data_IF_592445500275
#
_entry.id   IF_592445500275
#
_cell.length_a   1.000
_cell.length_b   1.000
_cell.length_c   1.000
_cell.angle_alpha   90.00
_cell.angle_beta   90.00
_cell.angle_gamma   90.00
#
_symmetry.space_group_name_H-M   'P 1'
#
loop_
_entity.id
_entity.type
_entity.pdbx_description
1 polymer ?
#
# COMPACT_ATOMS: atom_id res chain seq x y z
N UNK A 1 27.28 -77.01 -73.42
CA UNK A 1 26.29 -76.47 -73.54
C UNK A 1 25.79 -76.62 -71.77
N UNK A 2 26.20 -77.24 -71.09
CA UNK A 2 25.76 -77.28 -69.57
C UNK A 2 26.58 -76.18 -68.99
N UNK A 3 27.64 -75.67 -69.30
CA UNK A 3 28.21 -74.01 -68.73
C UNK A 3 27.13 -72.87 -69.26
N UNK A 4 26.86 -73.04 -70.40
CA UNK A 4 25.88 -71.57 -70.69
C UNK A 4 24.55 -71.82 -70.21
N UNK A 5 23.52 -72.94 -69.84
CA UNK A 5 22.32 -73.93 -69.01
C UNK A 5 23.16 -72.56 -68.04
N UNK A 6 24.17 -73.11 -67.32
CA UNK A 6 24.64 -73.23 -65.68
C UNK A 6 24.60 -71.12 -65.69
N UNK A 7 25.17 -70.28 -66.45
CA UNK A 7 25.37 -69.39 -66.02
C UNK A 7 23.97 -68.16 -66.45
N UNK A 8 22.74 -69.28 -67.09
CA UNK A 8 21.72 -68.85 -67.91
C UNK A 8 20.76 -68.67 -66.05
N UNK A 9 20.85 -69.81 -65.34
CA UNK A 9 20.55 -70.10 -63.94
C UNK A 9 21.32 -69.22 -63.13
N UNK A 10 22.52 -69.13 -63.47
CA UNK A 10 22.72 -68.01 -62.23
C UNK A 10 22.36 -66.77 -62.51
N UNK A 11 22.31 -66.19 -63.26
CA UNK A 11 21.65 -64.88 -63.97
C UNK A 11 20.11 -64.61 -63.45
N UNK A 12 19.30 -65.21 -63.73
CA UNK A 12 17.73 -65.60 -63.51
C UNK A 12 17.97 -65.61 -61.48
N UNK A 13 18.46 -66.23 -61.11
CA UNK A 13 18.40 -65.83 -60.08
C UNK A 13 19.15 -64.58 -58.95
N UNK A 14 20.13 -64.43 -59.64
CA UNK A 14 20.42 -63.07 -59.22
C UNK A 14 19.41 -61.83 -59.75
N UNK A 15 18.92 -62.41 -60.86
CA UNK A 15 17.72 -61.24 -60.97
C UNK A 15 16.47 -61.17 -59.87
N UNK A 16 16.05 -61.95 -59.70
CA UNK A 16 15.45 -62.69 -59.08
C UNK A 16 15.30 -62.52 -57.53
N UNK A 17 16.20 -62.20 -57.19
CA UNK A 17 16.89 -62.08 -55.84
C UNK A 17 17.15 -60.79 -55.48
N UNK A 18 17.86 -60.04 -56.50
CA UNK A 18 17.87 -58.35 -56.69
C UNK A 18 16.48 -57.67 -56.81
N UNK A 19 15.34 -58.17 -58.16
CA UNK A 19 13.87 -57.57 -57.56
C UNK A 19 13.30 -58.00 -56.36
N UNK A 20 13.73 -59.39 -55.55
CA UNK A 20 12.93 -59.31 -54.16
C UNK A 20 13.97 -58.01 -53.12
N UNK A 21 15.01 -57.76 -53.31
CA UNK A 21 15.85 -57.25 -52.80
C UNK A 21 15.24 -55.93 -52.43
N UNK A 22 14.89 -55.19 -53.37
CA UNK A 22 14.24 -53.74 -53.80
C UNK A 22 12.60 -53.67 -53.84
N UNK A 23 12.06 -55.04 -53.70
CA UNK A 23 10.56 -54.76 -53.51
C UNK A 23 10.18 -54.59 -52.13
N UNK A 24 10.57 -55.73 -50.94
CA UNK A 24 10.70 -55.88 -49.48
C UNK A 24 10.92 -54.23 -48.93
N UNK A 25 11.51 -53.27 -49.54
CA UNK A 25 12.21 -52.38 -48.67
C UNK A 25 10.57 -51.10 -49.19
N UNK A 26 9.92 -51.28 -50.34
CA UNK A 26 9.49 -50.48 -50.91
C UNK A 26 7.88 -50.65 -50.19
N UNK A 27 7.17 -52.11 -50.30
CA UNK A 27 6.19 -52.59 -49.04
C UNK A 27 6.82 -52.48 -47.97
N UNK A 28 7.55 -52.13 -47.31
CA UNK A 28 7.66 -52.02 -46.06
C UNK A 28 7.76 -50.40 -45.38
N UNK A 29 8.50 -49.50 -46.39
CA UNK A 29 7.94 -47.90 -46.39
C UNK A 29 6.31 -48.12 -46.96
N UNK A 30 5.74 -48.31 -47.65
CA UNK A 30 3.86 -48.15 -47.78
C UNK A 30 2.82 -48.65 -46.47
N UNK A 31 3.58 -49.86 -45.97
CA UNK A 31 3.02 -50.32 -44.47
C UNK A 31 3.32 -49.32 -43.28
N UNK A 32 4.93 -48.50 -43.52
CA UNK A 32 5.17 -47.47 -42.82
C UNK A 32 4.03 -46.09 -42.59
N UNK A 33 4.23 -45.66 -43.87
CA UNK A 33 3.38 -44.54 -44.73
C UNK A 33 1.73 -44.81 -44.05
N UNK A 34 1.14 -46.27 -44.21
CA UNK A 34 -0.20 -46.11 -43.71
C UNK A 34 -0.17 -46.28 -42.62
N UNK A 35 0.48 -46.69 -41.66
CA UNK A 35 0.67 -46.91 -40.43
C UNK A 35 0.81 -45.58 -39.48
N UNK A 36 1.80 -44.54 -40.24
CA UNK A 36 1.95 -43.19 -39.67
C UNK A 36 0.75 -42.35 -40.23
N UNK A 37 0.13 -42.52 -41.36
CA UNK A 37 -1.21 -42.02 -41.64
C UNK A 37 -1.92 -42.48 -40.67
N UNK A 38 -2.97 -43.40 -40.33
CA UNK A 38 -3.47 -44.06 -39.64
C UNK A 38 -3.63 -43.45 -38.19
N UNK A 39 -2.02 -43.22 -37.73
CA UNK A 39 -1.86 -42.85 -36.53
C UNK A 39 -1.93 -41.33 -36.18
N UNK A 40 -1.55 -40.39 -37.46
CA UNK A 40 -1.77 -39.04 -37.63
C UNK A 40 -3.60 -39.23 -37.48
N UNK A 41 -3.92 -39.66 -38.29
CA UNK A 41 -5.38 -39.34 -38.31
C UNK A 41 -6.29 -39.52 -37.01
N UNK A 42 -5.90 -40.88 -36.09
CA UNK A 42 -6.42 -40.89 -34.61
C UNK A 42 -5.60 -39.91 -33.69
N UNK A 43 -4.75 -39.65 -33.66
CA UNK A 43 -4.33 -38.24 -33.01
C UNK A 43 -5.11 -36.87 -32.94
N UNK A 44 -5.46 -36.46 -34.13
CA UNK A 44 -5.74 -35.44 -34.99
C UNK A 44 -7.38 -35.50 -34.31
N UNK A 45 -7.94 -36.79 -34.27
CA UNK A 45 -9.85 -37.11 -33.49
C UNK A 45 -9.08 -36.79 -32.16
N UNK A 46 -8.72 -37.56 -31.81
CA UNK A 46 -8.09 -37.61 -30.18
C UNK A 46 -8.07 -35.76 -29.59
N UNK A 47 -6.99 -35.11 -30.39
CA UNK A 47 -7.27 -33.49 -30.15
C UNK A 47 -8.80 -33.06 -30.41
N UNK A 48 -8.71 -33.18 -31.30
CA UNK A 48 -10.77 -32.56 -31.75
C UNK A 48 -11.48 -32.84 -30.64
N UNK A 49 -11.87 -33.91 -29.78
CA UNK A 49 -12.60 -34.53 -29.37
C UNK A 49 -12.38 -33.63 -28.02
N UNK A 50 -11.31 -33.70 -27.25
CA UNK A 50 -10.44 -33.00 -26.24
C UNK A 50 -11.13 -31.75 -26.74
N UNK A 51 -11.30 -30.51 -27.66
CA UNK A 51 -11.22 -29.64 -28.14
C UNK A 51 -12.97 -29.30 -27.91
N UNK A 52 -13.76 -30.85 -28.34
CA UNK A 52 -15.44 -30.52 -28.44
C UNK A 52 -16.01 -30.43 -27.14
N UNK A 53 -15.16 -31.28 -26.44
CA UNK A 53 -15.30 -31.59 -25.00
C UNK A 53 -15.39 -30.13 -23.64
N UNK A 54 -14.17 -29.66 -24.21
CA UNK A 54 -13.59 -27.87 -23.88
C UNK A 54 -14.71 -27.16 -24.30
N UNK A 55 -14.74 -27.20 -25.21
CA UNK A 55 -16.28 -26.19 -25.67
C UNK A 55 -17.36 -26.53 -25.14
N UNK A 56 -18.06 -27.64 -24.80
CA UNK A 56 -18.86 -27.99 -23.86
C UNK A 56 -19.32 -27.65 -22.75
N UNK A 57 -18.11 -28.29 -21.97
CA UNK A 57 -17.63 -27.82 -20.73
C UNK A 57 -17.92 -26.13 -20.42
N UNK A 58 -17.37 -25.60 -21.57
CA UNK A 58 -17.18 -23.90 -21.69
C UNK A 58 -19.40 -23.76 -21.70
N UNK A 59 -19.57 -24.11 -22.31
CA UNK A 59 -20.86 -23.89 -22.92
C UNK A 59 -21.81 -23.64 -21.85
N UNK A 60 -21.69 -25.41 -21.14
CA UNK A 60 -22.06 -25.87 -19.43
C UNK A 60 -21.79 -24.81 -18.84
N UNK A 61 -20.53 -24.10 -18.63
CA UNK A 61 -20.30 -22.74 -17.45
C UNK A 61 -20.51 -21.76 -17.89
N UNK A 62 -21.29 -21.34 -19.19
CA UNK A 62 -21.73 -20.06 -19.68
C UNK A 62 -22.94 -19.70 -19.40
N UNK A 63 -23.66 -21.40 -19.24
CA UNK A 63 -25.06 -21.12 -18.80
C UNK A 63 -25.38 -20.82 -17.24
N UNK A 64 -24.26 -21.99 -16.95
CA UNK A 64 -24.47 -21.72 -15.32
C UNK A 64 -24.18 -20.60 -14.64
N UNK A 65 -23.12 -19.58 -15.39
CA UNK A 65 -23.08 -18.29 -15.41
C UNK A 65 -24.18 -17.73 -15.94
N UNK A 66 -25.02 -17.60 -16.88
CA UNK A 66 -26.19 -16.48 -17.08
C UNK A 66 -27.10 -17.02 -15.85
N UNK A 67 -27.25 -18.55 -15.23
CA UNK A 67 -27.96 -19.02 -14.42
C UNK A 67 -28.07 -18.04 -13.14
N UNK A 68 -26.90 -18.06 -12.61
CA UNK A 68 -25.84 -17.23 -11.57
C UNK A 68 -25.76 -15.60 -11.38
N UNK A 69 -25.99 -15.09 -12.75
CA UNK A 69 -26.42 -13.48 -13.28
C UNK A 69 -28.01 -13.43 -13.56
N UNK A 70 -28.77 -13.88 -12.42
CA UNK A 70 -29.75 -12.91 -12.06
C UNK A 70 -28.79 -12.12 -11.02
N UNK A 71 -28.69 -11.10 -12.25
CA UNK A 71 -28.42 -9.45 -11.71
C UNK A 71 -27.89 -9.61 -10.55
N UNK A 72 -26.50 -9.28 -9.68
CA UNK A 72 -26.31 -9.32 -8.05
C UNK A 72 -27.19 -7.79 -8.24
N UNK A 73 -28.14 -7.92 -7.49
CA UNK A 73 -28.99 -7.25 -7.00
C UNK A 73 -27.94 -6.02 -6.42
N UNK A 74 -28.17 -4.69 -7.51
CA UNK A 74 -27.42 -3.26 -7.09
C UNK A 74 -27.01 -3.20 -5.27
N UNK A 75 -28.17 -3.51 -4.74
CA UNK A 75 -27.95 -3.45 -3.28
C UNK A 75 -27.00 -4.38 -2.58
N UNK A 76 -26.68 -5.72 -3.21
CA UNK A 76 -25.78 -6.10 -2.73
C UNK A 76 -24.25 -6.07 -2.65
N UNK A 77 -24.03 -5.85 -3.83
CA UNK A 77 -22.70 -4.96 -4.11
C UNK A 77 -22.37 -3.89 -3.33
N UNK A 78 -23.74 -2.91 -3.30
CA UNK A 78 -23.46 -1.96 -2.82
C UNK A 78 -23.43 -1.91 -0.94
N UNK A 79 -23.79 -2.67 -0.56
CA UNK A 79 -23.58 -3.59 1.07
C UNK A 79 -22.76 -4.03 1.31
N UNK A 80 -21.74 -4.72 -0.36
CA UNK A 80 -20.47 -5.43 -0.08
C UNK A 80 -19.55 -4.58 0.14
N UNK A 81 -19.44 -3.29 -0.97
CA UNK A 81 -18.79 -1.96 -1.21
C UNK A 81 -18.30 -1.21 0.42
N UNK A 82 -19.85 -0.67 1.16
CA UNK A 82 -20.22 -0.06 1.93
C UNK A 82 -19.49 -0.68 3.38
N UNK A 83 -19.82 -2.42 3.57
CA UNK A 83 -18.93 -3.00 4.52
C UNK A 83 -17.13 -2.68 4.33
N UNK A 84 -17.28 -2.84 2.93
CA UNK A 84 -15.37 -2.93 3.16
C UNK A 84 -14.68 -1.51 3.30
N UNK A 85 -15.56 -0.74 2.61
CA UNK A 85 -15.58 1.01 3.00
C UNK A 85 -15.23 0.72 4.35
N UNK A 86 -16.46 0.62 5.38
CA UNK A 86 -16.60 0.72 6.63
C UNK A 86 -15.70 -0.09 7.67
N UNK A 87 -15.37 -1.13 7.16
CA UNK A 87 -13.66 -1.79 7.67
C UNK A 87 -12.69 -1.06 7.59
N UNK A 88 -12.32 -0.45 6.69
CA UNK A 88 -10.79 0.50 6.08
C UNK A 88 -11.17 1.48 6.80
N UNK A 89 -12.06 2.46 6.77
CA UNK A 89 -12.66 3.27 7.99
C UNK A 89 -12.03 3.20 9.44
N UNK A 90 -12.58 2.37 10.05
CA UNK A 90 -12.28 1.98 11.31
C UNK A 90 -10.84 1.57 11.70
N UNK A 91 -10.59 0.80 10.43
CA UNK A 91 -8.84 0.44 11.07
C UNK A 91 -7.76 1.52 11.46
N UNK A 92 -8.25 2.35 9.46
CA UNK A 92 -7.38 3.86 9.76
C UNK A 92 -7.82 4.66 11.12
N UNK A 93 -8.83 5.07 11.35
CA UNK A 93 -9.49 5.45 13.00
C UNK A 93 -8.92 4.84 14.09
N UNK A 94 -8.80 3.79 14.04
CA UNK A 94 -8.05 2.62 15.51
C UNK A 94 -6.62 3.17 15.45
N UNK A 95 -6.61 3.41 14.46
CA UNK A 95 -4.32 3.54 14.03
C UNK A 95 -4.34 4.84 14.63
N UNK A 96 -5.21 5.86 14.37
CA UNK A 96 -5.31 7.39 14.93
C UNK A 96 -5.35 7.21 16.28
N UNK A 97 -6.69 7.03 16.54
CA UNK A 97 -6.68 6.69 18.16
C UNK A 97 -6.07 6.53 19.07
N UNK A 98 -4.80 5.91 18.53
CA UNK A 98 -3.77 5.14 19.81
C UNK A 98 -2.82 5.71 19.96
N UNK A 99 -2.52 6.67 19.39
CA UNK A 99 -1.38 7.61 19.44
C UNK A 99 -1.71 8.40 20.76
N UNK A 100 -0.97 8.24 21.94
CA UNK A 100 -0.88 8.42 23.43
C UNK A 100 -0.40 10.45 23.17
N UNK A 101 -1.32 11.08 23.54
CA UNK A 101 -0.94 12.32 23.35
C UNK A 101 0.59 13.15 24.06
N UNK A 102 1.21 13.54 22.62
CA UNK A 102 2.23 13.98 23.71
C UNK A 102 2.72 14.31 24.54
N UNK A 103 3.24 13.89 25.79
CA UNK A 103 3.88 14.53 27.19
C UNK A 103 5.37 15.25 26.79
N UNK A 104 5.52 16.19 27.75
CA UNK A 104 6.65 16.91 28.15
C UNK A 104 7.07 16.44 29.35
N UNK A 105 8.06 16.21 30.00
CA UNK A 105 9.05 16.04 31.02
C UNK A 105 9.57 17.19 31.46
N UNK A 106 8.79 17.48 32.94
CA UNK A 106 9.08 18.63 33.31
C UNK A 106 10.21 18.54 34.58
N UNK A 107 11.55 18.27 34.86
CA UNK A 107 12.13 18.49 35.65
C UNK A 107 12.15 19.23 36.90
N UNK A 108 11.38 18.97 37.98
CA UNK A 108 11.18 19.75 39.21
C UNK A 108 12.69 19.30 40.56
N UNK A 109 12.65 19.96 41.03
CA UNK A 109 13.51 20.10 42.33
C UNK A 109 13.56 18.63 42.78
N UNK A 110 12.25 18.03 42.92
CA UNK A 110 11.95 16.52 43.94
C UNK A 110 11.07 15.73 42.79
N UNK A 111 10.76 15.48 41.81
CA UNK A 111 10.20 14.62 40.74
C UNK A 111 10.27 15.23 39.50
N UNK A 112 10.39 14.10 38.67
CA UNK A 112 9.80 14.61 37.12
C UNK A 112 8.23 14.83 36.88
N UNK A 113 7.65 15.52 36.65
CA UNK A 113 6.47 15.66 36.05
C UNK A 113 6.01 15.76 34.62
N UNK A 114 5.28 14.64 34.36
CA UNK A 114 4.69 14.40 32.82
C UNK A 114 3.80 15.25 32.37
N UNK A 115 3.65 16.32 31.63
CA UNK A 115 2.19 16.81 31.46
C UNK A 115 2.22 16.88 29.86
N UNK A 116 0.74 16.83 29.92
CA UNK A 116 0.61 16.66 28.16
C UNK A 116 0.44 17.82 27.61
N UNK A 117 1.63 18.14 26.40
CA UNK A 117 1.39 19.09 25.71
C UNK A 117 0.31 20.22 25.54
N UNK A 118 -0.53 19.69 25.12
CA UNK A 118 -2.30 20.43 24.74
C UNK A 118 -2.49 20.84 26.24
N UNK A 119 -2.42 20.59 27.55
CA UNK A 119 -2.40 20.86 28.74
C UNK A 119 -1.57 22.11 28.98
N UNK A 120 -0.31 22.46 28.03
CA UNK A 120 -0.14 23.62 28.25
C UNK A 120 -0.72 24.83 27.52
N UNK A 121 -0.47 26.37 27.86
CA UNK A 121 -1.29 27.06 27.53
C UNK A 121 0.03 28.05 27.16
N UNK A 122 0.69 28.92 27.99
CA UNK A 122 2.03 29.23 27.65
C UNK A 122 3.37 28.89 28.15
N UNK A 123 4.71 29.48 28.19
CA UNK A 123 5.83 28.94 28.76
C UNK A 123 5.82 30.85 29.27
N UNK A 124 6.63 31.42 30.54
CA UNK A 124 7.38 32.55 30.45
C UNK A 124 8.72 31.88 30.93
N UNK A 125 9.52 33.15 30.68
CA UNK A 125 10.97 32.86 30.94
C UNK A 125 11.50 33.91 32.10
N UNK A 126 11.66 33.15 33.24
CA UNK A 126 12.06 34.21 34.53
C UNK A 126 13.67 33.65 34.48
N UNK A 127 14.39 34.69 34.23
CA UNK A 127 15.91 34.41 34.02
C UNK A 127 16.16 32.80 33.72
N UNK A 128 16.90 32.30 34.32
CA UNK A 128 17.22 30.97 33.64
C UNK A 128 16.15 29.83 34.21
N UNK A 129 15.35 30.35 35.00
CA UNK A 129 14.19 29.47 34.87
C UNK A 129 13.16 29.54 33.75
N UNK A 130 11.87 28.30 33.26
CA UNK A 130 11.03 28.59 32.47
C UNK A 130 9.80 28.42 33.18
N UNK A 131 8.49 29.15 33.91
CA UNK A 131 7.61 28.68 34.31
C UNK A 131 6.71 28.22 33.13
N UNK A 132 6.04 27.41 33.56
CA UNK A 132 4.77 26.69 32.68
C UNK A 132 3.40 26.90 33.14
N UNK A 133 2.84 27.09 32.52
CA UNK A 133 1.52 27.75 32.91
C UNK A 133 0.71 26.55 32.34
N UNK A 134 -0.22 26.07 33.24
CA UNK A 134 -1.04 24.94 32.64
C UNK A 134 -2.28 25.40 32.76
N UNK A 135 -3.81 24.77 32.13
CA UNK A 135 -4.84 24.94 31.92
C UNK A 135 -5.41 24.72 33.67
N UNK A 136 -6.65 25.63 33.71
CA UNK A 136 -6.63 25.82 35.17
C UNK A 136 -5.92 26.66 36.21
N UNK A 137 -4.82 26.81 35.61
CA UNK A 137 -3.82 28.11 36.24
C UNK A 137 -2.72 27.49 37.23
N UNK A 138 -2.74 26.50 37.09
CA UNK A 138 -1.11 25.81 38.02
C UNK A 138 -0.13 26.43 36.71
N UNK A 139 0.77 26.68 37.68
CA UNK A 139 2.15 27.22 37.56
C UNK A 139 3.28 25.97 37.77
N UNK A 140 4.24 25.43 37.06
CA UNK A 140 5.38 25.00 36.83
C UNK A 140 6.61 25.47 36.52
N UNK A 141 7.43 25.75 38.24
CA UNK A 141 8.98 26.12 37.43
C UNK A 141 10.37 25.42 37.40
N UNK A 142 10.59 25.60 35.97
CA UNK A 142 11.81 24.38 35.84
C UNK A 142 12.75 25.00 35.56
N UNK A 143 14.27 24.62 36.04
CA UNK A 143 15.64 25.02 35.89
C UNK A 143 16.26 24.55 34.81
N UNK A 144 15.27 25.31 33.38
CA UNK A 144 15.92 25.21 32.23
C UNK A 144 15.66 26.06 31.38
N UNK A 145 16.35 26.83 30.25
CA UNK A 145 16.23 28.04 29.72
C UNK A 145 14.93 27.76 28.86
N UNK A 146 13.82 28.90 28.51
CA UNK A 146 13.06 28.73 27.66
C UNK A 146 13.49 28.71 26.43
N UNK A 147 14.63 28.54 25.70
CA UNK A 147 15.32 28.14 24.43
C UNK A 147 15.41 26.54 24.10
N UNK A 148 15.87 26.26 25.25
CA UNK A 148 15.66 24.49 25.59
C UNK A 148 14.01 24.28 25.30
N UNK A 149 12.96 25.00 25.90
CA UNK A 149 11.92 24.37 25.87
C UNK A 149 11.24 24.58 23.89
N UNK A 150 11.60 26.12 23.83
CA UNK A 150 11.45 26.43 22.21
C UNK A 150 12.02 25.37 21.39
N UNK A 151 12.58 25.01 21.11
CA UNK A 151 13.02 23.52 20.50
C UNK A 151 12.50 22.59 20.50
N UNK A 152 12.41 21.74 22.06
CA UNK A 152 11.53 20.90 22.26
C UNK A 152 10.26 20.94 22.25
N UNK A 153 9.20 22.29 22.20
CA UNK A 153 7.98 22.02 21.62
C UNK A 153 7.57 22.93 20.56
N UNK A 154 8.81 22.77 19.21
CA UNK A 154 9.01 24.14 18.04
C UNK A 154 8.03 22.73 17.51
N UNK A 155 7.90 21.06 17.76
CA UNK A 155 6.98 20.75 16.77
C UNK A 155 5.47 20.12 17.20
N UNK A 156 5.25 20.88 18.19
CA UNK A 156 3.74 21.08 19.35
C UNK A 156 3.20 22.48 18.92
N UNK A 157 3.17 23.01 18.05
CA UNK A 157 2.53 24.36 17.70
C UNK A 157 2.65 25.36 18.32
N UNK A 158 3.91 25.79 19.33
CA UNK A 158 4.37 26.29 20.36
C UNK A 158 5.30 27.65 19.23
N UNK A 159 5.35 28.81 19.45
CA UNK A 159 5.34 30.05 18.70
C UNK A 159 5.64 31.01 19.78
N UNK A 160 7.05 31.28 19.40
CA UNK A 160 7.73 32.26 20.27
C UNK A 160 7.36 33.82 20.28
N UNK A 161 6.55 34.30 20.60
CA UNK A 161 6.08 35.74 20.59
C UNK A 161 6.91 36.52 20.90
N UNK A 162 7.18 36.27 22.29
CA UNK A 162 8.51 37.65 22.83
C UNK A 162 10.13 36.74 23.04
N UNK A 163 10.87 37.56 23.52
CA UNK A 163 12.30 37.15 24.37
C UNK A 163 11.79 36.31 25.14
N UNK A 164 10.50 36.66 25.95
CA UNK A 164 10.19 35.86 27.36
C UNK A 164 9.05 34.87 27.18
N UNK A 165 8.61 35.18 26.21
CA UNK A 165 7.21 34.23 26.20
C UNK A 165 7.28 33.36 24.98
N UNK A 166 6.81 32.08 25.04
CA UNK A 166 6.48 31.25 24.34
C UNK A 166 4.93 30.54 24.83
N UNK A 167 3.84 30.24 23.46
CA UNK A 167 2.58 29.96 23.49
C UNK A 167 2.30 29.52 22.54
N UNK A 168 1.21 28.73 23.28
CA UNK A 168 0.77 27.27 22.31
C UNK A 168 -0.28 27.75 21.25
N UNK A 169 -0.34 27.91 20.09
CA UNK A 169 -1.48 28.25 19.92
C UNK A 169 -3.00 27.71 19.08
N UNK A 170 -3.05 26.98 19.99
CA UNK A 170 -4.44 26.56 20.16
C UNK A 170 -4.91 27.31 21.35
N UNK A 171 -4.31 27.57 22.16
CA UNK A 171 -4.90 28.53 23.31
C UNK A 171 -5.03 30.11 22.67
N UNK A 172 -4.66 30.43 21.42
CA UNK A 172 -4.48 31.60 21.29
C UNK A 172 -6.38 32.22 20.98
N UNK A 173 -6.61 33.54 21.40
CA UNK A 173 -8.33 34.03 21.49
C UNK A 173 -8.20 34.47 20.26
N UNK A 174 -7.69 35.63 20.57
CA UNK A 174 -7.43 36.65 19.28
C UNK A 174 -6.15 37.20 19.28
N UNK A 175 -5.81 37.89 17.91
CA UNK A 175 -5.20 38.79 17.73
C UNK A 175 -4.80 40.31 17.75
N UNK A 176 -4.53 40.93 18.79
CA UNK A 176 -5.05 42.22 19.28
C UNK A 176 -4.01 43.54 18.37
N UNK A 177 -4.70 44.44 18.33
CA UNK A 177 -3.65 45.64 17.25
C UNK A 177 -3.38 46.71 17.78
N UNK A 178 -3.35 46.67 19.27
CA UNK A 178 -2.94 47.76 20.17
C UNK A 178 -1.42 47.39 20.29
N UNK A 179 -0.71 48.65 20.57
CA UNK A 179 0.65 48.42 21.14
C UNK A 179 1.51 47.95 20.78
N UNK A 180 1.56 47.39 18.83
CA UNK A 180 2.46 47.12 18.10
C UNK A 180 2.25 45.44 17.76
N UNK A 181 0.93 44.78 18.90
CA UNK A 181 0.37 43.32 18.47
C UNK A 181 0.44 42.81 19.50
N UNK A 182 -0.79 42.56 20.21
CA UNK A 182 -0.55 41.18 21.29
C UNK A 182 -1.17 40.25 20.60
N UNK A 183 -1.55 39.13 21.45
CA UNK A 183 -1.95 37.94 21.59
C UNK A 183 -3.15 38.02 22.50
N UNK A 184 -4.06 37.57 22.40
CA UNK A 184 -5.25 37.25 23.67
C UNK A 184 -5.13 36.07 23.38
N UNK A 185 -5.02 35.46 25.01
CA UNK A 185 -5.46 33.87 25.16
C UNK A 185 -6.67 33.34 25.70
N UNK A 186 -6.70 32.30 25.56
CA UNK A 186 -8.19 31.72 26.51
C UNK A 186 -8.32 31.85 27.90
N UNK A 187 -7.41 32.22 28.59
CA UNK A 187 -7.24 32.59 29.94
C UNK A 187 -7.81 34.13 30.14
N UNK A 188 -7.62 34.71 29.27
CA UNK A 188 -7.80 35.97 29.17
C UNK A 188 -6.49 37.36 29.30
N UNK A 189 -5.45 36.09 29.16
CA UNK A 189 -3.81 36.62 29.52
C UNK A 189 -3.51 37.28 28.31
N UNK A 190 -2.95 38.78 27.97
CA UNK A 190 -2.35 39.34 26.83
C UNK A 190 -0.86 39.06 27.43
N UNK A 191 -0.59 38.58 26.00
CA UNK A 191 0.87 38.35 25.27
C UNK A 191 1.44 39.36 24.48
N UNK A 192 2.55 40.09 24.81
CA UNK A 192 3.07 41.06 23.28
C UNK A 192 4.21 40.24 22.53
N UNK A 193 3.63 40.82 21.58
CA UNK A 193 4.37 40.04 20.30
C UNK A 193 5.52 41.27 19.85
N UNK A 194 6.82 40.61 19.63
CA UNK A 194 7.88 40.90 19.21
C UNK A 194 8.02 41.77 17.66
N UNK A 195 8.47 42.89 17.63
CA UNK A 195 8.64 43.17 15.95
C UNK A 195 9.39 42.68 15.13
N UNK A 196 9.92 41.43 15.51
CA UNK A 196 11.04 40.67 14.84
C UNK A 196 9.87 39.47 14.78
N UNK A 197 9.47 38.80 15.81
CA UNK A 197 8.27 37.59 15.54
C UNK A 197 7.28 38.04 15.20
N UNK A 198 7.17 38.99 14.96
CA UNK A 198 5.49 39.24 14.81
C UNK A 198 4.91 38.81 13.28
N UNK A 199 6.37 38.77 12.36
CA UNK A 199 5.74 37.89 10.80
C UNK A 199 5.79 36.33 10.80
N UNK A 200 6.60 36.36 11.88
CA UNK A 200 6.78 34.36 11.92
C UNK A 200 4.99 34.12 12.79
N UNK A 201 5.13 34.47 13.60
CA UNK A 201 3.68 34.74 14.55
C UNK A 201 2.18 34.66 13.69
N UNK A 202 2.48 35.82 12.83
CA UNK A 202 1.28 35.88 11.48
C UNK A 202 1.07 34.46 10.70
N UNK A 203 2.18 34.32 10.24
CA UNK A 203 2.58 33.31 9.33
C UNK A 203 1.93 31.89 9.99
N UNK A 204 1.93 31.57 11.09
CA UNK A 204 1.54 30.40 12.09
C UNK A 204 0.15 30.39 12.11
N UNK A 205 -0.45 31.41 12.46
CA UNK A 205 -2.12 31.97 13.13
C UNK A 205 -2.77 31.63 11.90
N UNK A 206 -1.79 31.63 10.03
CA UNK A 206 -2.92 31.77 9.46
C UNK A 206 -3.64 30.59 8.94
N UNK A 207 -2.70 29.68 9.24
CA UNK A 207 -2.79 28.48 8.80
C UNK A 207 -3.88 27.37 9.80
#
# INVERSE_FOLDING_TARGET
MKKILLAVYALATFIIIALHSQTIPFILMMVFILLASVFYYRQKKRQQNEFNELTLQKDAATLQLQHMNKQPDSQVLFSALAGIQSQIIQNEISKFATKPAPRVALPLFNETRYVAVNDIVRCEADNTYTKFMLIGGEEILVSKTLKEYTDVLSEHLFVRTHQSHLVNTFHVKSWLREDGGSLLLNDGTKIPVSKLNRDKVKEILKT
#
